data_IF_683527701655
#
_entry.id   IF_683527701655
#
_cell.length_a   1.000
_cell.length_b   1.000
_cell.length_c   1.000
_cell.angle_alpha   90.00
_cell.angle_beta   90.00
_cell.angle_gamma   90.00
#
_symmetry.space_group_name_H-M   'P 1'
#
loop_
_entity.id
_entity.type
_entity.pdbx_description
1 polymer ?
#
# COMPACT_ATOMS: atom_id res chain seq x y z
N UNK A 1 6.66 16.83 3.90
CA UNK A 1 6.18 16.46 5.23
C UNK A 1 6.60 15.14 5.92
N UNK A 2 6.86 15.69 7.66
CA UNK A 2 8.28 14.84 8.14
C UNK A 2 7.53 13.05 8.59
N UNK A 3 8.34 12.38 8.78
CA UNK A 3 8.08 10.98 9.53
C UNK A 3 6.93 11.28 10.25
N UNK A 4 6.90 12.01 11.52
CA UNK A 4 5.79 12.59 13.03
C UNK A 4 4.84 12.52 12.16
N UNK A 5 5.18 13.98 11.10
CA UNK A 5 3.75 14.45 10.73
C UNK A 5 3.15 13.26 9.64
N UNK A 6 3.59 12.58 9.06
CA UNK A 6 2.91 11.53 8.44
C UNK A 6 2.06 10.32 9.35
N UNK A 7 2.88 10.22 10.50
CA UNK A 7 2.55 9.28 10.91
C UNK A 7 1.10 9.66 12.62
N UNK A 8 1.51 10.68 12.33
CA UNK A 8 0.28 11.50 13.11
C UNK A 8 -0.98 12.08 12.34
N UNK A 9 -1.07 12.07 11.40
CA UNK A 9 -2.32 12.30 9.74
C UNK A 9 -1.99 10.93 9.08
N UNK A 10 -1.21 9.99 9.62
CA UNK A 10 -1.88 8.68 8.53
C UNK A 10 -3.47 8.39 8.86
N UNK A 11 -4.20 8.22 9.83
CA UNK A 11 -5.40 7.77 10.04
C UNK A 11 -6.67 8.76 9.15
N UNK A 12 -5.88 10.29 9.48
CA UNK A 12 -7.15 11.18 8.30
C UNK A 12 -6.54 10.98 6.65
N UNK A 13 -5.42 10.67 6.82
CA UNK A 13 -5.28 10.37 5.27
C UNK A 13 -5.90 9.70 4.57
N UNK A 14 -6.05 8.35 4.99
CA UNK A 14 -6.38 6.69 5.13
C UNK A 14 -8.37 7.27 5.04
N UNK A 15 -8.85 7.72 6.13
CA UNK A 15 -10.24 8.19 5.97
C UNK A 15 -10.11 8.72 4.59
N UNK A 16 -9.55 10.06 4.87
CA UNK A 16 -9.66 11.13 3.29
C UNK A 16 -10.03 10.21 2.12
N UNK A 17 -8.70 9.28 1.65
CA UNK A 17 -8.58 8.63 0.62
C UNK A 17 -9.92 7.23 0.39
N UNK A 18 -10.31 6.54 1.38
CA UNK A 18 -11.25 5.87 1.44
C UNK A 18 -12.52 6.59 0.66
N UNK A 19 -12.94 7.74 1.67
CA UNK A 19 -14.48 8.49 1.14
C UNK A 19 -13.71 9.03 -0.33
N UNK A 20 -13.37 9.29 -1.04
CA UNK A 20 -12.67 9.44 -2.24
C UNK A 20 -13.09 8.41 -2.58
N UNK A 21 -12.55 7.39 -2.65
CA UNK A 21 -12.45 5.62 -3.47
C UNK A 21 -14.02 5.09 -3.79
N UNK A 22 -14.77 5.77 -2.75
CA UNK A 22 -16.34 4.96 -2.12
C UNK A 22 -15.83 3.59 -1.35
N UNK A 23 -14.79 3.45 -0.64
CA UNK A 23 -14.12 1.97 0.02
C UNK A 23 -14.27 1.64 1.26
N UNK A 24 -14.85 0.76 1.63
CA UNK A 24 -14.80 0.23 2.89
C UNK A 24 -13.97 0.40 3.67
N UNK A 25 -13.42 0.12 4.84
CA UNK A 25 -12.28 -0.03 5.63
C UNK A 25 -11.88 -1.53 5.66
N UNK A 26 -13.16 -2.38 5.63
CA UNK A 26 -12.72 -4.16 5.27
C UNK A 26 -11.92 -4.04 4.39
N UNK A 27 -12.33 -3.42 2.75
CA UNK A 27 -11.60 -3.49 1.61
C UNK A 27 -10.36 -3.12 1.59
N UNK A 28 -10.14 -1.97 2.09
CA UNK A 28 -8.91 -1.18 2.59
C UNK A 28 -8.07 -1.92 3.54
N UNK A 29 -8.33 -2.79 4.57
CA UNK A 29 -7.31 -3.86 5.18
C UNK A 29 -7.22 -5.10 4.46
N UNK A 30 -7.98 -5.20 2.99
CA UNK A 30 -7.50 -6.65 2.27
C UNK A 30 -6.42 -6.22 1.54
N UNK A 31 -6.70 -5.01 0.93
CA UNK A 31 -5.69 -3.98 -0.24
C UNK A 31 -4.21 -3.99 0.26
N UNK A 32 -4.00 -3.35 1.81
CA UNK A 32 -2.73 -3.26 2.21
C UNK A 32 -2.56 -4.63 3.12
N UNK A 33 -3.03 -5.72 2.73
CA UNK A 33 -2.47 -7.01 3.37
C UNK A 33 -2.35 -7.03 4.66
N UNK A 34 -3.62 -6.26 5.52
CA UNK A 34 -3.19 -6.43 7.23
C UNK A 34 -4.86 -6.79 7.85
N UNK A 35 -4.81 -7.29 8.80
CA UNK A 35 -6.29 -7.68 9.55
C UNK A 35 -6.73 -6.62 9.77
N UNK A 36 -8.21 -6.55 9.76
CA UNK A 36 -9.23 -5.37 9.71
C UNK A 36 -8.71 -4.81 11.57
N UNK A 37 -8.22 -5.75 12.58
CA UNK A 37 -8.57 -5.60 13.63
C UNK A 37 -6.99 -4.18 13.57
N UNK A 38 -6.18 -4.22 13.09
CA UNK A 38 -4.61 -3.51 13.17
C UNK A 38 -5.39 -2.29 12.36
N UNK A 39 -6.19 -2.25 11.75
CA UNK A 39 -6.74 -1.19 10.75
C UNK A 39 -7.33 -0.52 11.87
N UNK A 40 -8.26 -0.99 11.63
CA UNK A 40 -8.80 -0.51 13.12
C UNK A 40 -8.21 0.46 14.24
N UNK A 41 -7.50 -0.17 15.01
CA UNK A 41 -6.85 0.32 16.17
C UNK A 41 -5.92 1.18 15.36
N UNK A 42 -5.34 1.19 14.29
CA UNK A 42 -4.28 2.30 13.22
C UNK A 42 -5.12 3.53 13.47
N UNK A 43 -6.62 3.46 12.84
CA UNK A 43 -7.57 4.68 12.74
C UNK A 43 -7.79 5.52 13.82
N UNK A 44 -8.09 4.10 14.87
CA UNK A 44 -8.28 4.99 16.19
C UNK A 44 -7.51 5.81 16.90
N UNK A 45 -6.09 5.72 16.32
CA UNK A 45 -4.50 6.31 17.29
C UNK A 45 -3.95 5.35 18.36
N UNK A 46 -4.67 4.07 18.03
CA UNK A 46 -4.24 3.12 19.57
C UNK A 46 -3.07 2.15 19.37
N UNK A 47 -2.93 2.25 18.49
CA UNK A 47 -1.93 1.19 18.24
C UNK A 47 -1.24 2.02 16.79
N UNK A 48 0.77 1.91 17.08
CA UNK A 48 1.38 1.86 15.42
C UNK A 48 1.24 0.59 14.93
N UNK A 49 1.57 1.23 13.10
CA UNK A 49 1.27 -0.31 12.41
C UNK A 49 2.79 -0.71 12.41
N UNK A 50 3.24 -1.98 12.34
CA UNK A 50 4.56 -2.79 11.55
C UNK A 50 5.22 -1.91 10.74
N UNK A 51 6.35 -1.71 9.81
CA UNK A 51 7.12 -1.14 8.95
C UNK A 51 6.42 -1.75 7.75
N UNK A 52 6.47 -2.89 7.74
CA UNK A 52 5.32 -3.58 6.33
C UNK A 52 4.21 -3.08 5.93
N UNK A 53 3.10 -3.16 7.39
CA UNK A 53 2.26 -2.53 7.07
C UNK A 53 2.07 -1.09 6.74
N UNK A 54 3.18 -0.54 7.16
CA UNK A 54 3.15 1.60 7.00
C UNK A 54 3.57 1.27 5.35
N UNK A 55 4.84 0.83 4.99
CA UNK A 55 4.92 0.82 3.70
C UNK A 55 3.75 0.39 2.70
N UNK A 56 2.87 -0.60 2.82
CA UNK A 56 2.06 -0.76 1.75
C UNK A 56 0.74 0.52 1.85
N UNK A 57 0.56 1.14 3.26
CA UNK A 57 -0.58 1.83 3.39
C UNK A 57 0.16 3.07 2.60
N UNK A 58 1.90 3.42 2.50
CA UNK A 58 2.34 4.47 1.87
C UNK A 58 1.78 4.10 0.26
N UNK A 59 1.97 2.81 0.18
CA UNK A 59 2.26 2.83 -1.39
C UNK A 59 0.81 2.70 -2.11
N UNK A 60 -0.76 2.36 -1.36
CA UNK A 60 -1.51 2.51 -1.60
C UNK A 60 -2.22 4.28 -1.68
N UNK A 61 -1.49 4.62 -0.56
CA UNK A 61 -1.91 6.57 -0.55
C UNK A 61 -1.15 6.96 -1.92
N UNK A 62 -0.11 6.41 -2.27
CA UNK A 62 0.93 6.91 -3.51
C UNK A 62 1.41 8.43 -2.83
N UNK A 63 1.66 8.18 -1.24
CA UNK A 63 2.63 8.86 -0.56
C UNK A 63 3.76 8.55 -1.10
N UNK A 64 5.06 9.06 -1.29
CA UNK A 64 6.02 9.15 -1.17
C UNK A 64 6.88 9.29 0.29
N UNK A 65 7.58 8.40 1.19
CA UNK A 65 7.71 8.65 2.52
C UNK A 65 9.31 9.34 2.18
N UNK A 66 9.55 10.71 1.63
CA UNK A 66 10.49 11.05 1.40
C UNK A 66 11.55 11.35 2.62
N UNK A 67 11.48 10.92 3.91
CA UNK A 67 12.18 11.04 5.01
C UNK A 67 11.65 9.99 6.41
N UNK A 68 11.31 8.65 5.30
CA UNK A 68 11.40 7.35 6.04
C UNK A 68 13.02 7.13 6.80
N UNK A 69 13.27 8.05 7.94
CA UNK A 69 14.83 8.06 8.57
C UNK A 69 15.27 6.74 9.42
N UNK A 70 14.23 5.46 8.21
CA UNK A 70 15.07 4.55 8.98
C UNK A 70 14.94 3.25 8.00
N UNK A 71 16.41 3.45 7.44
CA UNK A 71 16.97 2.68 6.72
C UNK A 71 16.25 1.28 5.97
N UNK A 72 15.77 0.27 6.73
CA UNK A 72 14.97 -1.19 6.84
C UNK A 72 13.88 -0.97 6.65
N UNK A 73 12.88 1.05 6.67
CA UNK A 73 12.10 0.80 6.07
C UNK A 73 12.37 1.11 4.49
N UNK A 74 13.26 2.45 4.58
CA UNK A 74 13.14 2.43 3.27
C UNK A 74 13.72 1.55 1.97
N UNK A 75 14.54 0.89 2.60
CA UNK A 75 14.68 -0.63 2.36
C UNK A 75 13.68 -1.79 1.81
N UNK A 76 12.52 -1.94 2.89
CA UNK A 76 11.70 -2.52 2.46
C UNK A 76 10.60 -1.69 1.68
N UNK A 77 10.44 -0.64 1.73
CA UNK A 77 9.59 0.27 0.69
C UNK A 77 10.47 0.20 -0.82
N UNK A 78 11.80 0.32 -1.23
CA UNK A 78 12.02 0.07 -2.35
C UNK A 78 11.91 -1.46 -2.79
N UNK A 79 11.93 -2.93 -2.03
CA UNK A 79 12.00 -4.03 -2.01
C UNK A 79 10.40 -4.35 -2.69
N UNK A 80 9.34 -3.32 -1.97
CA UNK A 80 7.99 -3.59 -1.84
C UNK A 80 7.67 -2.78 -3.53
N UNK A 81 8.22 -1.90 -4.00
CA UNK A 81 7.68 -1.37 -5.02
C UNK A 81 8.49 -2.00 -6.39
N UNK A 82 9.83 -2.86 -5.90
CA UNK A 82 10.40 -3.72 -6.88
C UNK A 82 9.73 -4.88 -7.03
N UNK A 83 9.34 -5.30 -6.15
CA UNK A 83 8.49 -6.86 -5.92
C UNK A 83 7.04 -6.57 -6.97
N UNK A 84 6.25 -5.13 -6.57
CA UNK A 84 5.20 -5.20 -7.50
C UNK A 84 5.80 -4.54 -8.80
N UNK A 85 6.70 -3.82 -9.31
CA UNK A 85 7.01 -3.64 -10.54
C UNK A 85 7.30 -4.96 -11.88
N UNK A 86 7.95 -5.82 -10.71
CA UNK A 86 8.24 -7.27 -11.65
C UNK A 86 6.67 -7.79 -11.37
N UNK A 87 5.39 -7.99 -10.24
CA UNK A 87 4.67 -8.90 -10.42
C UNK A 87 3.76 -8.16 -11.69
N UNK A 88 3.73 -6.64 -11.77
CA UNK A 88 2.87 -5.61 -12.76
C UNK A 88 3.87 -6.46 -14.57
N UNK A 89 4.80 -6.36 -14.21
CA UNK A 89 5.61 -6.73 -15.78
C UNK A 89 5.59 -8.03 -15.80
N UNK A 90 5.10 -8.80 -14.96
CA UNK A 90 5.10 -10.45 -15.63
C UNK A 90 3.31 -10.52 -15.58
N UNK A 91 2.60 -9.91 -14.97
CA UNK A 91 1.19 -10.12 -15.85
C UNK A 91 1.06 -9.60 -17.05
N UNK A 92 2.07 -8.35 -17.32
CA UNK A 92 1.87 -7.60 -18.65
C UNK A 92 2.61 -8.46 -19.54
N UNK A 93 3.64 -9.40 -19.46
CA UNK A 93 4.21 -10.40 -20.51
C UNK A 93 3.43 -11.33 -20.87
N UNK A 94 2.56 -12.03 -19.78
CA UNK A 94 1.26 -13.42 -19.64
C UNK A 94 0.28 -13.06 -20.71
N UNK A 95 -0.22 -11.38 -20.94
CA UNK A 95 -1.24 -11.48 -21.69
C UNK A 95 -0.54 -11.02 -23.52
N UNK A 96 0.83 -10.86 -23.26
CA UNK A 96 1.18 -10.88 -24.93
C UNK A 96 1.58 -12.27 -25.21
N UNK A 97 1.47 -13.61 -24.52
CA UNK A 97 2.15 -14.70 -25.02
C UNK A 97 0.87 -15.97 -25.17
N UNK A 98 -0.47 -15.65 -25.38
CA UNK A 98 -1.93 -16.00 -26.09
C UNK A 98 -1.46 -15.79 -27.40
N UNK A 99 -0.85 -16.88 -28.33
CA UNK A 99 -1.11 -16.82 -29.44
C UNK A 99 -2.87 -17.00 -30.20
N UNK A 100 -3.32 -15.60 -30.49
CA UNK A 100 -4.60 -15.74 -31.29
C UNK A 100 -4.72 -16.50 -31.93
N UNK A 101 -5.82 -17.65 -31.28
CA UNK A 101 -7.01 -18.66 -31.86
C UNK A 101 -7.74 -18.06 -32.99
N UNK A 102 -7.28 -17.70 -33.91
CA UNK A 102 -8.34 -17.34 -35.32
C UNK A 102 -8.16 -18.78 -36.00
N UNK A 103 -9.21 -19.12 -36.31
CA UNK A 103 -9.75 -20.72 -36.74
C UNK A 103 -10.06 -20.55 -37.74
N UNK A 104 -10.31 -22.30 -38.56
CA UNK A 104 -10.81 -22.77 -39.55
C UNK A 104 -11.04 -24.03 -39.80
#
# INVERSE_FOLDING_TARGET
>A
MTMPDLLANLPSLIRAELARRRMLQQDFAHEVAASPSTITRLMAKKQMCDAQTLVRICGWLRIEPADLADERVNEAYRRGRADQAARVRAALDEDESRPDQAGA
#
